data_IF_535804963974
#
_entry.id   IF_535804963974
#
_cell.length_a   1.000
_cell.length_b   1.000
_cell.length_c   1.000
_cell.angle_alpha   90.00
_cell.angle_beta   90.00
_cell.angle_gamma   90.00
#
_symmetry.space_group_name_H-M   'P 1'
#
loop_
_entity.id
_entity.type
_entity.pdbx_description
1 polymer ?
#
# COMPACT_ATOMS: atom_id res chain seq x y z
N UNK A 1 4.74 1.74 -23.14
CA UNK A 1 4.04 3.44 -23.19
C UNK A 1 4.95 4.39 -22.66
N UNK A 2 4.56 5.99 -22.88
CA UNK A 2 5.04 6.80 -22.49
C UNK A 2 4.77 6.50 -20.48
N UNK A 3 5.39 7.26 -20.07
CA UNK A 3 5.01 7.38 -18.39
C UNK A 3 5.74 8.86 -18.09
N UNK A 4 5.15 9.77 -17.71
CA UNK A 4 5.53 10.72 -16.58
C UNK A 4 5.66 10.36 -15.24
N UNK A 5 6.77 10.79 -14.75
CA UNK A 5 7.39 10.74 -13.31
C UNK A 5 6.50 12.06 -12.47
N UNK A 6 5.79 12.12 -11.53
CA UNK A 6 5.72 13.21 -10.77
C UNK A 6 6.25 12.99 -8.94
N UNK A 7 7.09 13.71 -8.87
CA UNK A 7 7.82 13.21 -7.67
C UNK A 7 9.33 12.67 -7.75
N UNK A 8 10.34 13.16 -7.71
CA UNK A 8 11.41 12.98 -8.37
C UNK A 8 12.35 12.79 -6.73
N UNK A 9 11.66 11.43 -6.31
CA UNK A 9 12.62 11.23 -4.80
C UNK A 9 13.25 10.05 -4.83
N UNK A 10 13.07 9.27 -3.43
CA UNK A 10 13.70 8.14 -3.92
C UNK A 10 12.69 7.04 -5.00
N UNK A 11 11.46 7.31 -4.32
CA UNK A 11 10.67 6.07 -5.45
C UNK A 11 10.85 6.41 -6.70
N UNK A 12 10.42 7.81 -7.24
CA UNK A 12 10.45 8.67 -8.34
C UNK A 12 11.61 7.62 -9.13
N UNK A 13 13.06 7.90 -8.32
CA UNK A 13 14.26 7.20 -9.38
C UNK A 13 14.19 5.80 -9.13
N UNK A 14 13.52 4.60 -8.57
CA UNK A 14 13.43 3.49 -8.62
C UNK A 14 12.09 3.33 -9.93
N UNK A 15 11.06 3.99 -9.81
CA UNK A 15 9.82 3.89 -10.88
C UNK A 15 10.56 4.24 -12.31
N UNK A 16 11.49 5.31 -12.13
CA UNK A 16 11.92 5.15 -13.68
C UNK A 16 12.85 4.30 -13.92
N UNK A 17 14.17 4.12 -13.21
CA UNK A 17 14.67 2.49 -13.02
C UNK A 17 13.85 1.20 -14.03
N UNK A 18 12.97 0.80 -12.76
CA UNK A 18 12.32 -0.33 -13.46
C UNK A 18 11.25 -0.10 -14.41
N UNK A 19 10.90 0.95 -14.95
CA UNK A 19 10.09 1.88 -15.83
C UNK A 19 11.24 1.50 -17.07
N UNK A 20 12.31 1.80 -16.84
CA UNK A 20 12.97 1.58 -18.65
C UNK A 20 13.26 0.06 -18.35
N UNK A 21 13.29 -0.91 -17.53
CA UNK A 21 13.96 -2.70 -17.78
C UNK A 21 12.75 -3.03 -18.09
N UNK A 22 11.66 -2.39 -18.16
CA UNK A 22 10.13 -3.06 -18.00
C UNK A 22 10.02 -2.73 -19.91
N UNK A 23 11.07 -1.91 -20.49
CA UNK A 23 10.68 -1.34 -22.22
C UNK A 23 9.94 -0.18 -22.10
N UNK A 24 9.26 0.61 -20.94
CA UNK A 24 8.72 1.90 -21.19
C UNK A 24 9.33 3.06 -21.37
N UNK A 25 8.90 4.27 -22.15
CA UNK A 25 9.53 5.53 -22.18
C UNK A 25 9.50 6.50 -21.27
N UNK A 26 10.47 7.09 -20.22
CA UNK A 26 10.12 7.89 -19.27
C UNK A 26 10.19 9.35 -20.49
N UNK A 27 8.85 9.87 -20.48
CA UNK A 27 9.17 11.34 -21.40
C UNK A 27 8.71 12.55 -20.83
N UNK A 28 8.87 12.90 -19.29
CA UNK A 28 8.65 13.92 -18.16
C UNK A 28 8.98 13.49 -16.60
N UNK A 29 9.54 14.09 -16.14
CA UNK A 29 9.92 13.85 -15.26
C UNK A 29 9.64 15.33 -14.44
N UNK A 30 8.56 15.41 -13.56
CA UNK A 30 8.09 16.91 -12.79
C UNK A 30 8.46 16.68 -11.35
N UNK A 31 9.59 17.46 -10.82
CA UNK A 31 9.44 17.99 -9.42
C UNK A 31 8.83 19.22 -8.81
N UNK A 32 9.30 19.69 -7.62
CA UNK A 32 9.08 20.96 -7.15
C UNK A 32 9.55 21.88 -8.02
N UNK A 33 11.03 22.14 -8.79
CA UNK A 33 11.43 23.13 -9.82
C UNK A 33 11.19 23.52 -11.18
N UNK A 34 9.97 22.58 -11.40
CA UNK A 34 10.02 22.69 -12.79
C UNK A 34 8.79 21.92 -13.10
N UNK A 35 7.26 22.50 -12.07
CA UNK A 35 5.82 22.36 -12.28
C UNK A 35 5.22 23.20 -13.41
N UNK A 36 5.96 23.90 -14.20
CA UNK A 36 5.86 24.52 -15.63
C UNK A 36 5.49 23.35 -16.86
N UNK A 37 6.23 22.10 -16.89
CA UNK A 37 6.49 20.83 -17.22
C UNK A 37 5.45 20.16 -17.24
N UNK A 38 4.00 20.70 -16.79
CA UNK A 38 2.79 19.99 -16.83
C UNK A 38 2.08 20.63 -18.14
N UNK A 39 2.28 21.66 -18.43
CA UNK A 39 2.18 22.48 -20.00
C UNK A 39 2.88 22.16 -20.96
N UNK A 40 3.91 21.29 -20.62
CA UNK A 40 4.82 20.79 -21.68
C UNK A 40 4.44 19.55 -22.87
N UNK A 41 4.71 19.50 -24.52
CA UNK A 41 4.36 18.47 -25.03
C UNK A 41 4.64 16.97 -24.88
N UNK A 42 5.81 17.19 -23.88
CA UNK A 42 6.36 15.55 -23.19
C UNK A 42 5.51 15.68 -22.33
N UNK A 43 5.00 16.35 -21.47
CA UNK A 43 3.69 15.71 -20.43
C UNK A 43 2.70 15.37 -20.86
N UNK A 44 2.25 15.79 -22.20
CA UNK A 44 1.04 15.26 -23.27
C UNK A 44 0.93 14.37 -23.75
N UNK A 45 1.96 13.97 -23.70
CA UNK A 45 2.42 12.72 -24.58
C UNK A 45 3.03 11.44 -23.84
N UNK A 46 2.51 12.01 -22.24
CA UNK A 46 2.48 10.63 -21.47
C UNK A 46 1.08 9.83 -21.22
N UNK A 47 1.17 8.54 -21.22
CA UNK A 47 -0.05 7.59 -20.99
C UNK A 47 -0.81 7.53 -20.11
N UNK A 48 0.35 7.24 -18.96
CA UNK A 48 0.25 7.37 -17.72
C UNK A 48 1.38 8.84 -16.91
N UNK A 49 0.55 8.86 -15.91
CA UNK A 49 2.11 9.72 -15.10
C UNK A 49 1.98 9.27 -13.54
N UNK A 50 3.16 8.93 -13.02
CA UNK A 50 2.90 8.06 -11.43
C UNK A 50 3.43 8.94 -10.33
N UNK A 51 2.78 9.05 -9.83
CA UNK A 51 2.60 10.65 -8.70
C UNK A 51 3.28 9.75 -7.39
N UNK A 52 4.54 10.34 -6.92
CA UNK A 52 4.45 9.84 -5.57
C UNK A 52 5.28 11.10 -4.68
N UNK A 53 4.29 12.04 -4.29
CA UNK A 53 4.80 12.97 -3.97
C UNK A 53 3.94 13.64 -2.42
N UNK A 54 3.63 14.35 -2.05
CA UNK A 54 3.44 14.98 -0.55
C UNK A 54 1.58 15.14 -0.50
N UNK A 55 1.07 14.97 0.77
CA UNK A 55 -0.53 14.69 0.87
C UNK A 55 -0.88 16.10 0.09
N UNK A 56 -0.11 17.23 0.18
CA UNK A 56 -0.61 18.41 0.21
C UNK A 56 -0.69 19.32 -1.23
N UNK A 57 0.35 18.02 -2.47
CA UNK A 57 0.41 18.13 -3.70
C UNK A 57 0.02 17.33 -4.59
N UNK A 58 -0.56 16.28 -3.91
CA UNK A 58 -1.53 15.39 -5.20
C UNK A 58 -2.67 15.39 -5.50
N UNK A 59 -3.30 16.20 -4.94
CA UNK A 59 -4.79 16.65 -5.55
C UNK A 59 -4.65 17.42 -6.60
N UNK A 60 -3.28 18.80 -6.26
CA UNK A 60 -3.16 19.58 -7.39
C UNK A 60 -2.25 18.85 -8.63
N UNK A 61 -1.33 17.46 -8.37
CA UNK A 61 -1.10 17.26 -9.42
C UNK A 61 -2.03 16.77 -10.34
N UNK A 62 -2.99 15.46 -9.50
CA UNK A 62 -4.40 14.82 -10.36
C UNK A 62 -4.86 16.12 -11.22
N UNK A 63 -5.19 17.08 -10.31
CA UNK A 63 -6.18 18.09 -11.41
C UNK A 63 -5.20 18.27 -12.61
N UNK A 64 -3.92 18.68 -12.65
CA UNK A 64 -3.17 19.26 -13.43
C UNK A 64 -3.08 17.99 -14.57
N UNK A 65 -2.60 16.47 -14.08
CA UNK A 65 -2.27 15.58 -15.26
C UNK A 65 -3.84 15.04 -15.48
N UNK A 66 -5.18 15.56 -15.11
CA UNK A 66 -6.39 15.34 -15.77
C UNK A 66 -6.82 16.73 -16.82
N UNK A 67 -6.20 17.93 -16.57
CA UNK A 67 -6.63 18.86 -17.44
C UNK A 67 -5.83 18.32 -19.47
N UNK A 68 -4.71 17.63 -18.85
CA UNK A 68 -4.17 16.88 -20.40
C UNK A 68 -4.11 15.19 -20.50
N UNK A 69 -5.63 15.32 -20.22
CA UNK A 69 -6.02 13.80 -20.27
C UNK A 69 -4.95 12.82 -19.81
N UNK A 70 -4.12 12.52 -18.86
CA UNK A 70 -2.97 12.19 -18.71
C UNK A 70 -3.88 10.99 -17.65
N UNK A 71 -3.36 9.59 -17.55
CA UNK A 71 -4.28 9.13 -16.27
C UNK A 71 -3.12 8.93 -15.01
N UNK A 72 -3.32 8.84 -13.90
CA UNK A 72 -2.78 8.93 -12.81
C UNK A 72 -2.54 7.81 -12.09
N UNK A 73 -1.36 7.10 -11.95
CA UNK A 73 -1.09 6.17 -10.62
C UNK A 73 -0.82 6.82 -9.65
N UNK A 74 -1.13 6.65 -8.61
CA UNK A 74 -0.87 7.51 -7.10
C UNK A 74 -0.62 6.65 -5.62
N UNK A 75 0.55 7.05 -5.58
CA UNK A 75 1.43 6.27 -4.05
C UNK A 75 0.96 7.54 -2.74
N UNK A 76 0.72 8.59 -3.09
CA UNK A 76 0.61 9.94 -2.29
C UNK A 76 -0.92 9.23 -1.25
N UNK A 77 -0.47 9.68 -0.19
CA UNK A 77 -1.81 9.10 1.18
C UNK A 77 -2.04 10.84 1.81
N UNK A 78 -3.36 10.73 2.64
CA UNK A 78 -3.76 11.70 3.46
C UNK A 78 -4.46 12.75 3.08
N UNK A 79 -4.50 13.05 1.70
CA UNK A 79 -5.40 13.83 0.54
C UNK A 79 -7.08 13.10 0.73
N UNK A 80 -7.18 11.81 0.84
CA UNK A 80 -8.71 11.19 1.04
C UNK A 80 -9.44 11.77 1.79
N UNK A 81 -9.25 12.49 2.86
CA UNK A 81 -10.13 13.24 4.06
C UNK A 81 -10.64 14.24 2.83
N UNK A 82 -9.44 14.84 2.42
CA UNK A 82 -10.56 16.49 1.94
C UNK A 82 -10.72 16.52 0.63
N UNK A 83 -10.56 15.35 -0.52
CA UNK A 83 -10.94 15.50 -1.91
C UNK A 83 -11.26 14.42 -2.24
N UNK A 84 -11.37 13.36 -1.29
CA UNK A 84 -11.73 11.97 -2.17
C UNK A 84 -12.85 11.76 -2.31
N UNK A 85 -14.10 12.60 -2.52
CA UNK A 85 -15.49 13.06 -3.09
C UNK A 85 -15.04 13.30 -4.57
N UNK A 86 -14.44 14.23 -4.54
CA UNK A 86 -14.20 15.60 -5.32
C UNK A 86 -13.24 14.54 -6.30
N UNK A 87 -12.43 13.73 -6.51
CA UNK A 87 -11.44 12.81 -6.95
C UNK A 87 -12.41 11.75 -7.67
N UNK A 88 -13.33 10.99 -6.59
CA UNK A 88 -14.59 10.59 -6.89
C UNK A 88 -15.31 10.95 -8.09
N UNK A 89 -15.60 11.71 -8.01
CA UNK A 89 -16.67 12.74 -9.14
C UNK A 89 -15.76 12.84 -10.36
N UNK A 90 -14.41 13.22 -10.47
CA UNK A 90 -13.99 12.94 -11.46
C UNK A 90 -13.93 11.86 -12.15
N UNK A 91 -13.88 10.81 -11.76
CA UNK A 91 -13.32 9.55 -11.87
C UNK A 91 -14.47 8.77 -12.53
N UNK A 92 -15.80 9.13 -11.93
CA UNK A 92 -16.85 8.50 -12.58
C UNK A 92 -17.51 8.94 -13.56
N UNK A 93 -17.57 10.35 -13.17
CA UNK A 93 -18.52 11.21 -14.12
C UNK A 93 -17.65 12.28 -15.15
N UNK A 94 -16.69 12.72 -14.93
CA UNK A 94 -15.39 13.26 -16.34
C UNK A 94 -14.91 12.49 -16.94
N UNK A 95 -14.98 11.27 -16.38
CA UNK A 95 -13.97 10.02 -17.58
C UNK A 95 -12.60 10.10 -17.20
N UNK A 96 -12.14 10.52 -15.64
CA UNK A 96 -10.91 10.75 -15.75
C UNK A 96 -10.13 9.62 -14.70
N UNK A 97 -8.86 9.02 -15.01
CA UNK A 97 -8.68 7.84 -14.56
C UNK A 97 -7.18 7.94 -13.00
N UNK A 98 -7.69 7.49 -12.05
CA UNK A 98 -6.96 7.58 -11.56
C UNK A 98 -6.52 6.16 -10.84
N UNK A 99 -5.23 5.73 -10.89
CA UNK A 99 -5.29 4.51 -9.70
C UNK A 99 -4.79 5.08 -8.70
N UNK A 100 -5.32 4.03 -7.37
CA UNK A 100 -4.34 4.97 -5.82
C UNK A 100 -4.52 3.62 -5.19
N UNK A 101 -3.12 3.45 -4.33
CA UNK A 101 -2.82 2.59 -3.52
C UNK A 101 -2.46 3.47 -2.75
N UNK A 102 -2.31 2.96 -1.13
CA UNK A 102 -1.63 3.38 -0.01
C UNK A 102 -0.44 2.28 -0.07
N UNK A 103 -0.39 1.09 -0.75
CA UNK A 103 1.05 0.07 -0.60
C UNK A 103 0.53 -0.17 -1.67
N UNK A 104 1.90 0.12 -2.70
CA UNK A 104 1.87 -0.44 -3.65
C UNK A 104 2.05 -2.46 -4.19
N UNK A 105 3.01 -2.51 -2.90
CA UNK A 105 3.97 -3.94 -2.93
C UNK A 105 2.92 -5.15 -3.53
N UNK A 106 3.42 -5.84 -4.52
CA UNK A 106 2.78 -6.93 -4.99
C UNK A 106 2.82 -8.10 -4.17
N UNK A 107 4.12 -8.14 -2.97
CA UNK A 107 4.27 -9.21 -2.25
C UNK A 107 3.17 -8.76 -0.71
N UNK A 108 2.74 -7.29 -0.36
CA UNK A 108 1.45 -7.05 0.24
C UNK A 108 0.47 -7.51 -0.06
N UNK A 109 -0.01 -7.15 -1.53
CA UNK A 109 -1.17 -7.56 -2.13
C UNK A 109 -1.35 -9.31 -1.86
N UNK A 110 -0.49 -9.98 -2.07
CA UNK A 110 -0.84 -11.49 -2.44
C UNK A 110 -0.51 -11.79 -0.63
N UNK A 111 0.00 -11.08 0.06
CA UNK A 111 0.12 -11.84 1.89
C UNK A 111 -1.24 -11.48 2.42
N UNK A 112 -1.70 -9.95 1.99
CA UNK A 112 -3.29 -10.02 2.12
C UNK A 112 -4.22 -11.33 1.58
N UNK A 113 -4.12 -11.14 0.35
CA UNK A 113 -5.31 -12.40 -0.01
C UNK A 113 -5.19 -13.48 0.48
N UNK A 114 -3.81 -14.08 0.82
CA UNK A 114 -3.75 -15.25 1.30
C UNK A 114 -4.32 -15.21 3.28
N UNK A 115 -3.72 -13.97 3.73
CA UNK A 115 -4.65 -13.95 4.45
C UNK A 115 -5.86 -13.87 5.12
N UNK A 116 -6.71 -13.38 4.26
CA UNK A 116 -7.76 -13.24 3.85
C UNK A 116 -8.69 -14.75 3.58
N UNK A 117 -8.22 -15.47 3.06
CA UNK A 117 -8.32 -16.88 2.65
C UNK A 117 -8.04 -17.90 3.85
N UNK A 118 -6.66 -17.75 4.48
CA UNK A 118 -6.10 -18.56 5.68
C UNK A 118 -7.47 -18.23 6.80
N UNK A 119 -8.18 -16.75 7.20
CA UNK A 119 -8.56 -16.76 8.21
C UNK A 119 -10.13 -16.88 7.93
N UNK A 120 -10.71 -16.81 6.66
CA UNK A 120 -11.80 -17.44 6.72
C UNK A 120 -11.92 -19.32 6.30
N UNK A 121 -10.54 -20.20 6.07
CA UNK A 121 -10.53 -21.52 6.73
C UNK A 121 -10.60 -21.83 8.17
N UNK A 122 -9.59 -20.69 8.96
CA UNK A 122 -9.24 -20.92 10.03
C UNK A 122 -10.54 -20.74 11.06
N UNK A 123 -11.51 -20.01 10.88
CA UNK A 123 -12.72 -19.86 11.23
C UNK A 123 -13.53 -21.23 11.70
N UNK A 124 -13.55 -21.96 11.35
CA UNK A 124 -13.96 -23.77 11.28
C UNK A 124 -12.83 -24.14 12.18
N UNK A 125 -12.10 -23.77 13.20
CA UNK A 125 -10.98 -24.32 13.52
C UNK A 125 -10.59 -23.55 14.79
N UNK A 126 -11.75 -23.30 15.93
CA UNK A 126 -11.52 -22.45 16.93
C UNK A 126 -10.31 -22.78 18.14
N UNK A 127 -9.71 -24.01 17.69
CA UNK A 127 -8.68 -24.26 19.01
C UNK A 127 -6.91 -23.79 18.45
N UNK A 128 -7.22 -23.08 17.44
CA UNK A 128 -6.32 -21.79 16.72
C UNK A 128 -6.70 -20.71 16.89
N UNK A 129 -5.49 -20.39 18.19
CA UNK A 129 -5.59 -18.86 18.61
C UNK A 129 -4.99 -17.82 17.28
N UNK A 130 -5.38 -16.63 17.17
CA UNK A 130 -4.46 -15.80 16.21
C UNK A 130 -4.35 -14.99 17.10
N UNK A 131 -2.44 -13.93 16.50
CA UNK A 131 -2.06 -12.87 16.67
C UNK A 131 -1.12 -12.54 15.28
N UNK A 132 -0.11 -11.66 15.63
CA UNK A 132 0.28 -10.55 14.21
C UNK A 132 1.17 -10.09 15.20
N UNK A 133 2.76 -9.83 14.08
CA UNK A 133 3.52 -9.57 14.84
C UNK A 133 4.00 -8.72 13.68
N UNK A 134 4.69 -7.36 14.01
CA UNK A 134 4.91 -6.63 13.05
C UNK A 134 6.74 -6.09 13.40
N UNK A 135 7.34 -6.23 12.52
CA UNK A 135 8.99 -5.86 12.81
C UNK A 135 8.93 -4.48 11.76
N UNK A 136 9.77 -3.61 12.12
CA UNK A 136 10.38 -2.01 11.65
C UNK A 136 11.51 -1.69 11.95
N UNK A 137 11.60 -1.05 11.21
CA UNK A 137 13.31 0.09 11.53
C UNK A 137 12.80 0.83 12.80
N UNK A 138 14.27 1.08 13.72
CA UNK A 138 14.02 2.21 14.83
C UNK A 138 13.68 3.63 14.87
N UNK A 139 13.13 4.18 13.66
CA UNK A 139 13.07 5.29 12.97
C UNK A 139 11.31 5.56 12.99
N UNK A 140 10.90 4.74 12.47
CA UNK A 140 9.07 4.29 12.79
C UNK A 140 8.19 4.77 13.70
N UNK A 141 7.40 5.75 13.67
CA UNK A 141 6.44 6.14 14.96
C UNK A 141 5.65 5.48 15.34
N UNK A 142 4.87 5.34 14.53
CA UNK A 142 3.43 4.55 14.60
C UNK A 142 3.82 3.11 14.88
N UNK A 143 2.96 2.63 15.81
CA UNK A 143 2.78 1.24 16.23
C UNK A 143 1.47 1.04 16.75
N UNK A 144 0.57 -0.18 16.28
CA UNK A 144 1.05 -0.90 15.09
C UNK A 144 1.13 -0.47 13.85
N UNK A 145 2.08 -0.91 12.43
CA UNK A 145 2.00 -0.07 11.45
C UNK A 145 0.36 -0.37 10.91
N UNK A 146 0.15 0.44 9.81
CA UNK A 146 -0.59 0.64 9.03
C UNK A 146 -1.09 -0.75 8.13
N UNK A 147 -0.73 -1.24 7.52
CA UNK A 147 -0.18 -2.31 6.89
C UNK A 147 -0.33 -3.47 8.05
N UNK A 148 -0.13 -3.67 9.15
CA UNK A 148 -0.17 -4.57 10.35
C UNK A 148 -1.91 -4.54 10.88
N UNK A 149 -2.60 -2.75 10.71
CA UNK A 149 -4.16 -2.79 11.05
C UNK A 149 -5.10 -3.36 10.29
N UNK A 150 -4.33 -3.24 8.93
CA UNK A 150 -5.10 -3.61 7.50
C UNK A 150 -5.57 -5.06 7.66
N UNK A 151 -4.57 -6.04 8.25
CA UNK A 151 -3.88 -7.59 8.02
C UNK A 151 -4.99 -7.77 9.12
N UNK A 152 -5.06 -6.91 10.36
CA UNK A 152 -5.51 -7.54 11.60
C UNK A 152 -7.15 -7.31 11.34
N UNK A 153 -7.80 -6.11 10.60
CA UNK A 153 -8.92 -5.99 10.04
C UNK A 153 -9.42 -6.88 9.13
N UNK A 154 -8.73 -7.21 8.47
CA UNK A 154 -9.00 -8.46 7.16
C UNK A 154 -8.95 -9.65 8.60
N UNK A 155 -8.24 -10.47 8.63
CA UNK A 155 -8.92 -11.14 10.56
C UNK A 155 -9.98 -11.26 11.14
N UNK A 156 -10.48 -10.15 11.67
CA UNK A 156 -11.92 -9.77 12.54
C UNK A 156 -12.59 -10.07 11.45
N UNK A 157 -13.03 -9.20 10.29
CA UNK A 157 -13.41 -9.60 9.39
C UNK A 157 -14.48 -11.17 8.82
N UNK A 158 -13.31 -11.80 8.99
CA UNK A 158 -13.47 -13.20 8.59
C UNK A 158 -13.89 -14.54 9.68
N UNK A 159 -13.07 -14.04 10.73
CA UNK A 159 -13.31 -15.06 12.74
C UNK A 159 -14.20 -14.21 13.49
N UNK A 160 -15.01 -15.18 13.36
CA UNK A 160 -16.70 -14.82 14.09
C UNK A 160 -16.40 -14.85 15.87
N UNK A 161 -15.10 -15.21 16.17
CA UNK A 161 -14.70 -15.25 17.74
C UNK A 161 -13.48 -13.79 17.28
N UNK A 162 -13.55 -12.95 17.06
CA UNK A 162 -12.61 -11.95 17.01
C UNK A 162 -13.82 -10.73 16.95
N UNK A 163 -13.50 -9.68 17.57
CA UNK A 163 -14.72 -8.82 17.63
C UNK A 163 -14.01 -7.46 17.13
N UNK A 164 -12.33 -7.22 17.70
CA UNK A 164 -11.52 -6.00 17.31
C UNK A 164 -10.04 -6.51 17.59
N UNK A 165 -9.39 -5.65 16.83
CA UNK A 165 -8.06 -5.76 17.41
C UNK A 165 -7.58 -4.43 18.54
N UNK A 166 -6.76 -5.17 19.36
CA UNK A 166 -5.60 -4.17 20.15
C UNK A 166 -4.03 -3.99 20.06
N UNK A 167 -3.44 -3.37 20.38
CA UNK A 167 -2.25 -3.13 20.65
C UNK A 167 -1.41 -4.02 21.60
N UNK A 168 -0.82 -4.61 20.72
CA UNK A 168 -0.12 -5.89 21.62
C UNK A 168 1.46 -5.10 22.77
N UNK A 169 2.27 -6.18 22.87
CA UNK A 169 3.57 -5.57 23.58
C UNK A 169 4.03 -4.92 22.65
N UNK A 170 5.22 -3.69 22.34
CA UNK A 170 5.55 -3.12 22.09
C UNK A 170 6.51 -2.99 22.07
N UNK A 171 7.72 -3.48 21.65
CA UNK A 171 9.48 -3.69 22.25
C UNK A 171 10.09 -2.61 21.37
N UNK A 172 10.64 -1.77 22.00
CA UNK A 172 11.18 -0.41 21.22
C UNK A 172 12.52 -0.61 20.75
N UNK A 173 13.41 0.21 20.51
CA UNK A 173 14.59 0.49 20.27
C UNK A 173 15.88 0.38 20.65
N UNK A 174 15.53 0.79 22.56
CA UNK A 174 16.32 0.75 23.16
C UNK A 174 16.01 -0.71 24.58
N UNK A 175 15.34 -1.11 23.77
CA UNK A 175 15.36 -3.02 24.31
C UNK A 175 14.36 -2.88 25.49
N UNK A 176 13.16 -1.74 25.59
CA UNK A 176 12.06 -1.53 26.88
C UNK A 176 10.84 -2.16 25.76
N UNK A 177 10.14 -2.62 26.64
CA UNK A 177 8.74 -3.16 26.73
C UNK A 177 7.75 -2.58 27.06
N UNK A 178 6.80 -1.56 26.45
CA UNK A 178 5.60 -1.69 26.23
C UNK A 178 4.74 -2.59 26.60
N UNK A 179 3.96 -2.83 27.65
CA UNK A 179 3.07 -3.81 27.70
C UNK A 179 1.72 -4.10 27.26
N UNK A 180 0.89 -5.00 26.42
CA UNK A 180 -0.34 -5.02 25.95
C UNK A 180 -1.20 -4.14 27.08
N UNK A 181 -2.10 -3.61 26.24
CA UNK A 181 -3.64 -3.47 26.61
C UNK A 181 -4.19 -4.96 27.54
N UNK A 182 -4.83 -4.94 28.41
CA UNK A 182 -6.07 -6.22 28.91
C UNK A 182 -6.21 -6.53 27.96
N UNK A 183 -6.05 -7.68 27.54
CA UNK A 183 -6.88 -8.51 26.13
C UNK A 183 -7.55 -9.44 26.74
N UNK A 184 -8.73 -9.71 25.79
CA UNK A 184 -9.93 -10.22 26.04
C UNK A 184 -9.53 -11.89 24.62
N UNK A 185 -9.98 -13.07 24.97
CA UNK A 185 -10.01 -13.99 23.86
C UNK A 185 -10.81 -13.56 22.61
N UNK A 186 -11.82 -12.65 22.88
CA UNK A 186 -12.47 -12.28 21.47
C UNK A 186 -11.26 -10.79 20.72
N UNK A 187 -10.57 -10.94 21.46
CA UNK A 187 -9.75 -9.35 20.78
C UNK A 187 -8.19 -10.03 19.88
N UNK A 188 -7.74 -9.71 18.97
CA UNK A 188 -6.49 -9.31 18.17
C UNK A 188 -5.72 -8.61 18.67
N UNK A 189 -4.53 -9.26 19.24
CA UNK A 189 -3.11 -9.04 19.28
C UNK A 189 -2.62 -8.41 18.67
N UNK A 190 -1.32 -7.27 18.24
CA UNK A 190 -0.64 -6.90 17.67
C UNK A 190 0.69 -5.86 18.31
N UNK A 191 1.56 -7.73 18.27
CA UNK A 191 2.72 -7.30 18.44
C UNK A 191 3.36 -6.53 17.69
N UNK A 192 4.32 -5.10 17.99
CA UNK A 192 4.86 -4.22 17.53
C UNK A 192 6.82 -4.35 18.17
N UNK A 193 7.79 -4.50 16.82
CA UNK A 193 9.04 -4.50 17.55
C UNK A 193 9.91 -3.75 16.25
N UNK A 194 10.32 -3.05 16.94
CA UNK A 194 11.48 -1.90 16.38
C UNK A 194 12.76 -2.45 16.15
N UNK A 195 13.60 -2.59 15.10
CA UNK A 195 14.69 -3.15 15.23
C UNK A 195 15.28 -2.70 13.61
N UNK A 196 16.98 -2.40 13.95
CA UNK A 196 17.89 -1.70 12.77
C UNK A 196 17.04 -0.70 12.12
N UNK A 197 17.25 -1.10 10.67
CA UNK A 197 16.88 -0.60 9.36
C UNK A 197 15.72 -1.60 8.82
N UNK A 198 15.42 -2.43 9.27
CA UNK A 198 14.11 -3.33 9.24
C UNK A 198 13.11 -2.45 7.98
N UNK A 199 12.93 -2.98 6.97
CA UNK A 199 12.11 -2.05 6.04
C UNK A 199 9.97 -2.59 6.78
N UNK A 200 10.20 -3.85 6.77
CA UNK A 200 9.01 -4.59 7.25
C UNK A 200 8.62 -5.85 7.26
N UNK A 201 8.63 -6.29 8.30
CA UNK A 201 8.25 -7.75 8.26
C UNK A 201 7.05 -7.83 8.97
N UNK A 202 6.04 -8.71 8.36
CA UNK A 202 4.73 -8.99 9.02
C UNK A 202 4.44 -10.60 9.14
N UNK A 203 3.65 -10.94 10.44
CA UNK A 203 3.89 -12.25 10.44
C UNK A 203 2.12 -12.42 11.09
N UNK A 204 1.61 -13.36 10.61
CA UNK A 204 0.26 -13.38 11.27
C UNK A 204 0.11 -15.03 11.40
N UNK A 205 0.45 -15.58 12.62
CA UNK A 205 0.55 -16.88 13.84
C UNK A 205 -0.46 -17.28 13.82
N UNK A 206 -1.37 -18.66 13.39
CA UNK A 206 -2.58 -19.31 14.38
C UNK A 206 -1.72 -20.79 15.22
N UNK A 207 -1.71 -20.56 16.25
CA UNK A 207 -1.35 -21.40 17.15
C UNK A 207 -2.27 -22.68 17.80
N UNK A 208 -1.68 -23.46 18.51
CA UNK A 208 -2.76 -24.46 18.91
C UNK A 208 -1.94 -25.48 20.03
N UNK A 209 -2.49 -25.99 20.72
CA UNK A 209 -1.56 -27.11 21.69
C UNK A 209 -1.11 -27.83 20.63
N UNK A 210 -1.37 -28.46 19.70
CA UNK A 210 -0.88 -29.22 18.48
C UNK A 210 0.45 -28.94 17.86
N UNK A 211 0.01 -27.77 16.94
CA UNK A 211 0.82 -26.96 15.73
C UNK A 211 0.76 -25.35 15.84
N UNK A 212 1.49 -24.95 14.88
CA UNK A 212 1.18 -23.88 14.94
C UNK A 212 1.47 -23.31 13.13
N UNK A 213 0.40 -22.47 12.36
CA UNK A 213 0.08 -22.38 10.97
C UNK A 213 0.84 -20.63 11.17
N UNK A 214 2.16 -20.28 10.34
CA UNK A 214 2.43 -18.81 10.08
C UNK A 214 2.24 -18.62 8.78
N UNK A 215 2.41 -17.57 8.42
CA UNK A 215 2.27 -16.59 7.09
C UNK A 215 3.21 -15.26 7.21
N UNK A 216 4.02 -15.31 6.78
CA UNK A 216 4.93 -13.84 6.64
C UNK A 216 5.44 -13.21 5.73
N UNK A 217 5.27 -12.22 5.67
CA UNK A 217 6.00 -11.43 4.43
C UNK A 217 6.68 -10.44 5.23
N UNK A 218 8.32 -10.44 4.35
CA UNK A 218 9.64 -9.75 4.86
C UNK A 218 10.02 -8.91 3.45
N UNK A 219 9.57 -7.37 3.70
CA UNK A 219 10.38 -6.65 2.64
C UNK A 219 11.22 -6.21 2.79
N UNK A 220 12.40 -6.76 2.22
CA UNK A 220 13.86 -6.85 1.64
C UNK A 220 14.16 -5.28 1.22
N UNK A 221 13.23 -4.77 0.74
CA UNK A 221 13.59 -3.28 0.26
C UNK A 221 12.93 -2.37 -0.19
N UNK A 222 12.87 -0.87 -0.83
CA UNK A 222 11.30 -0.04 -1.66
C UNK A 222 11.06 -0.79 -3.03
N UNK A 223 11.84 -1.59 -3.94
CA UNK A 223 11.71 -2.34 -5.25
C UNK A 223 10.66 -2.38 -5.60
N UNK A 224 9.73 -3.53 -4.19
CA UNK A 224 8.42 -4.06 -4.69
C UNK A 224 7.70 -2.90 -4.80
N UNK A 225 7.41 -1.96 -4.17
CA UNK A 225 6.96 -1.02 -4.28
C UNK A 225 6.67 0.01 -5.26
N UNK A 226 8.03 -0.38 -5.86
CA UNK A 226 8.21 0.82 -7.37
C UNK A 226 7.63 -0.51 -8.59
N UNK A 227 8.12 -1.59 -8.55
CA UNK A 227 7.33 -2.15 -9.52
C UNK A 227 6.41 -2.40 -9.42
N UNK A 228 5.83 -2.63 -8.13
CA UNK A 228 3.79 -2.58 -8.30
C UNK A 228 3.01 -1.32 -8.52
N UNK A 229 4.30 -0.15 -8.74
CA UNK A 229 3.61 1.38 -9.48
C UNK A 229 3.49 1.15 -10.71
N UNK A 230 4.45 0.40 -11.29
CA UNK A 230 4.48 0.52 -12.67
C UNK A 230 3.68 -1.00 -13.32
N UNK A 231 3.41 -1.82 -12.60
CA UNK A 231 2.46 -2.47 -12.90
C UNK A 231 0.64 -2.04 -12.62
N UNK A 232 1.14 -1.26 -11.58
CA UNK A 232 -0.90 -0.51 -11.82
C UNK A 232 -0.48 0.76 -13.29
N UNK A 233 0.67 1.08 -13.30
CA UNK A 233 0.51 2.17 -14.98
C UNK A 233 0.33 1.23 -15.67
N UNK A 234 0.87 0.16 -15.89
CA UNK A 234 0.78 -0.84 -17.19
C UNK A 234 -1.07 -1.24 -17.14
N UNK A 235 -1.55 -1.41 -15.82
CA UNK A 235 -2.96 -1.72 -15.81
C UNK A 235 -4.13 -0.76 -15.99
N UNK A 236 -3.29 0.36 -15.40
CA UNK A 236 -4.35 2.03 -15.63
C UNK A 236 -4.28 2.20 -17.34
N UNK A 237 -3.07 1.73 -18.01
CA UNK A 237 -3.54 2.52 -19.88
C UNK A 237 -4.46 1.95 -20.13
N UNK A 238 -5.16 0.84 -19.81
CA UNK A 238 -5.81 -0.18 -20.73
C UNK A 238 -7.27 -0.03 -19.78
N UNK A 239 -7.27 0.75 -18.51
CA UNK A 239 -8.47 0.71 -17.46
C UNK A 239 -9.18 2.26 -17.61
N UNK A 240 -9.96 2.67 -16.91
CA UNK A 240 -10.66 3.46 -16.96
C UNK A 240 -11.36 3.61 -15.45
N UNK A 241 -11.36 4.87 -14.92
CA UNK A 241 -11.91 5.24 -13.53
C UNK A 241 -11.34 5.26 -12.36
N UNK A 242 -11.81 4.92 -11.03
CA UNK A 242 -10.75 4.96 -9.84
C UNK A 242 -10.95 3.29 -9.95
N UNK A 243 -9.49 3.36 -9.61
CA UNK A 243 -8.60 1.87 -9.73
C UNK A 243 -7.85 1.37 -8.71
N UNK A 244 -7.63 0.51 -7.76
CA UNK A 244 -6.88 0.04 -7.06
C UNK A 244 -6.36 -1.77 -7.41
N UNK A 245 -5.67 -1.78 -6.21
CA UNK A 245 -4.70 -2.98 -6.24
C UNK A 245 -5.75 -4.04 -6.05
N UNK A 246 -7.17 -4.30 -5.61
CA UNK A 246 -8.00 -5.32 -5.71
C UNK A 246 -8.18 -5.59 -7.10
N UNK A 247 -8.89 -4.06 -8.20
CA UNK A 247 -8.69 -4.74 -9.36
C UNK A 247 -7.78 -5.03 -10.38
N UNK A 248 -6.51 -4.68 -9.89
CA UNK A 248 -5.08 -5.22 -10.41
C UNK A 248 -5.03 -6.70 -10.62
N UNK A 249 -5.62 -7.33 -9.25
CA UNK A 249 -5.80 -8.67 -8.85
C UNK A 249 -7.09 -9.80 -9.18
N UNK A 250 -7.93 -8.84 -9.73
CA UNK A 250 -9.10 -9.41 -10.10
C UNK A 250 -8.98 -10.39 -10.46
N UNK A 251 -9.56 -11.66 -10.31
CA UNK A 251 -9.56 -12.84 -11.12
C UNK A 251 -8.43 -13.87 -10.94
N UNK A 252 -7.19 -13.25 -10.28
CA UNK A 252 -5.89 -14.01 -9.70
C UNK A 252 -5.91 -14.83 -8.59
N UNK A 253 -6.80 -14.42 -7.72
CA UNK A 253 -7.41 -15.18 -6.63
C UNK A 253 -8.70 -15.68 -6.60
#
# INVERSE_FOLDING_TARGET
MNIAIIGYGKMGRMIEEIAKQRGHNIVCIIDQDNQADFDSPAFASADVAIEFTTPQAAFDNYRKAFAHNVKVVSGSTGWLAQHGEEVRKMCQEEGQTLFWASNFSIGVAIFQALNRRLAELMNRFPQYNVHIEETHHVHKQDAPSGTAITLAEEVVAQLDRKTTWVKGEQHLADGSIVPSEQTTDDQLAIDSFRRGEVPGIHSIVYDSEADSISITHDAHSRRGFAEGAVLAAEYAATHNGLLTMDDLFKGWF
#
